data_IF_551237055071
#
_entry.id   IF_551237055071
#
_cell.length_a   1.000
_cell.length_b   1.000
_cell.length_c   1.000
_cell.angle_alpha   90.00
_cell.angle_beta   90.00
_cell.angle_gamma   90.00
#
_symmetry.space_group_name_H-M   'P 1'
#
loop_
_entity.id
_entity.type
_entity.pdbx_description
1 polymer ?
#
# COMPACT_ATOMS: atom_id res chain seq x y z
N UNK A 1 -40.39 0.03 -25.58
CA UNK A 1 -39.75 0.33 -24.39
C UNK A 1 -38.45 0.75 -25.79
N UNK A 2 -38.31 2.32 -25.60
CA UNK A 2 -36.63 2.98 -26.44
C UNK A 2 -35.35 1.83 -26.08
N UNK A 3 -34.74 1.60 -27.02
CA UNK A 3 -33.34 0.92 -27.40
C UNK A 3 -32.73 2.14 -26.45
N UNK A 4 -32.42 3.07 -26.11
CA UNK A 4 -31.66 4.05 -25.86
C UNK A 4 -32.07 4.25 -24.10
N UNK A 5 -32.99 3.68 -23.84
CA UNK A 5 -33.38 3.12 -22.13
C UNK A 5 -33.25 2.16 -21.54
N UNK A 6 -32.73 1.30 -22.50
CA UNK A 6 -32.41 0.00 -21.93
C UNK A 6 -30.76 0.06 -21.65
N UNK A 7 -30.29 0.82 -22.53
CA UNK A 7 -28.85 1.15 -22.63
C UNK A 7 -28.46 1.70 -21.08
N UNK A 8 -29.36 2.85 -20.75
CA UNK A 8 -28.88 3.60 -20.00
C UNK A 8 -29.20 2.83 -18.54
N UNK A 9 -30.19 2.02 -18.51
CA UNK A 9 -30.45 0.55 -17.31
C UNK A 9 -29.50 -0.03 -17.57
N UNK A 10 -28.79 -0.48 -18.55
CA UNK A 10 -27.58 -1.04 -18.53
C UNK A 10 -26.34 -0.78 -17.74
N UNK A 11 -25.85 0.30 -18.39
CA UNK A 11 -24.84 1.14 -17.33
C UNK A 11 -25.27 1.53 -15.76
N UNK A 12 -26.08 1.85 -15.74
CA UNK A 12 -26.53 2.03 -14.22
C UNK A 12 -26.59 1.05 -13.47
N UNK A 13 -26.55 -0.42 -13.94
CA UNK A 13 -27.07 -1.20 -13.17
C UNK A 13 -25.53 -2.03 -13.47
N UNK A 14 -24.34 -1.97 -14.59
CA UNK A 14 -23.04 -2.09 -14.10
C UNK A 14 -22.48 -1.29 -13.36
N UNK A 15 -22.35 0.08 -13.27
CA UNK A 15 -21.62 0.60 -12.36
C UNK A 15 -22.32 0.72 -10.61
N UNK A 16 -23.53 -0.10 -10.77
CA UNK A 16 -24.03 -0.13 -9.32
C UNK A 16 -23.63 -1.67 -8.63
N UNK A 17 -23.24 -2.89 -9.70
CA UNK A 17 -22.42 -3.57 -9.72
C UNK A 17 -20.94 -3.57 -9.08
N UNK A 18 -20.31 -2.42 -10.09
CA UNK A 18 -18.72 -2.23 -9.25
C UNK A 18 -18.90 -1.76 -8.08
N UNK A 19 -20.08 -0.86 -7.68
CA UNK A 19 -19.65 -0.49 -6.51
C UNK A 19 -19.94 -1.17 -5.58
N UNK A 20 -21.24 -2.01 -5.77
CA UNK A 20 -21.76 -2.84 -4.46
C UNK A 20 -20.47 -3.67 -4.25
N UNK A 21 -19.40 -4.74 -5.36
CA UNK A 21 -18.97 -5.21 -5.86
C UNK A 21 -17.16 -4.88 -4.87
N UNK A 22 -17.07 -3.68 -5.07
CA UNK A 22 -16.12 -2.70 -4.45
C UNK A 22 -15.95 -2.42 -3.06
N UNK A 23 -16.90 -2.01 -2.91
CA UNK A 23 -17.42 -2.08 -1.00
C UNK A 23 -17.95 -3.02 -0.54
N UNK A 24 -17.68 -4.30 -1.06
CA UNK A 24 -17.65 -5.59 -0.04
C UNK A 24 -16.66 -5.98 -0.14
N UNK A 25 -14.95 -6.02 -1.36
CA UNK A 25 -13.85 -5.78 -1.14
C UNK A 25 -13.53 -5.40 -0.06
N UNK A 26 -13.39 -4.21 -0.07
CA UNK A 26 -12.78 -3.22 1.06
C UNK A 26 -13.46 -3.08 2.73
N UNK A 27 -14.67 -3.65 2.66
CA UNK A 27 -14.88 -4.39 4.17
C UNK A 27 -14.07 -5.56 4.20
N UNK A 28 -14.19 -6.17 3.81
CA UNK A 28 -13.11 -7.66 3.74
C UNK A 28 -11.73 -6.81 3.90
N UNK A 29 -11.58 -6.47 3.33
CA UNK A 29 -9.51 -6.22 3.96
C UNK A 29 -9.35 -5.35 5.34
N UNK A 30 -10.87 -4.31 5.31
CA UNK A 30 -10.69 -3.45 6.71
C UNK A 30 -10.56 -4.76 7.72
N UNK A 31 -11.38 -5.64 8.18
CA UNK A 31 -11.51 -6.81 8.72
C UNK A 31 -10.55 -7.69 8.82
N UNK A 32 -9.75 -8.13 7.98
CA UNK A 32 -8.83 -8.60 7.56
C UNK A 32 -7.98 -7.89 8.19
N UNK A 33 -7.32 -6.70 8.21
CA UNK A 33 -6.01 -5.97 8.55
C UNK A 33 -6.73 -5.71 10.44
N UNK A 34 -7.99 -5.29 10.38
CA UNK A 34 -8.58 -5.38 12.13
C UNK A 34 -7.68 -6.52 12.99
N UNK A 35 -7.99 -7.76 11.98
CA UNK A 35 -7.75 -9.48 12.92
C UNK A 35 -6.59 -8.92 12.84
N UNK A 36 -4.85 -9.26 12.07
CA UNK A 36 -3.88 -8.59 11.65
C UNK A 36 -3.36 -7.78 12.82
N UNK A 37 -4.29 -6.62 12.95
CA UNK A 37 -3.23 -5.39 13.92
C UNK A 37 -3.83 -5.89 15.09
N UNK A 38 -4.71 -7.04 15.62
CA UNK A 38 -5.21 -6.64 17.01
C UNK A 38 -4.79 -6.61 17.96
N UNK A 39 -4.82 -6.15 18.72
CA UNK A 39 -4.10 -5.39 20.28
C UNK A 39 -2.77 -4.84 19.71
N UNK A 40 -2.61 -4.16 18.53
CA UNK A 40 -1.43 -3.49 18.67
C UNK A 40 -1.47 -1.79 18.99
N UNK A 41 -0.37 -1.07 19.10
CA UNK A 41 -1.14 0.52 19.71
C UNK A 41 -1.41 1.02 17.81
N UNK A 42 -1.74 2.28 18.48
CA UNK A 42 -2.15 2.93 16.95
C UNK A 42 -0.75 4.03 17.12
N UNK A 43 0.44 4.07 16.17
CA UNK A 43 1.69 5.11 16.15
C UNK A 43 1.65 5.89 15.12
N UNK A 44 1.52 7.06 15.10
CA UNK A 44 1.59 8.60 14.23
C UNK A 44 3.03 7.76 13.73
N UNK A 45 3.37 9.11 12.51
CA UNK A 45 4.56 8.32 11.51
C UNK A 45 5.65 9.10 12.54
N UNK A 46 5.91 9.89 13.26
CA UNK A 46 7.01 10.30 14.02
C UNK A 46 7.24 9.14 15.32
N UNK A 47 6.27 8.97 16.00
CA UNK A 47 6.47 7.69 16.73
C UNK A 47 6.90 6.40 15.90
N UNK A 48 6.14 5.90 14.70
CA UNK A 48 6.75 4.56 13.91
C UNK A 48 8.04 5.14 13.35
N UNK A 49 8.47 6.55 13.45
CA UNK A 49 9.81 6.79 13.02
C UNK A 49 10.74 6.28 14.08
N UNK A 50 10.62 6.94 15.21
CA UNK A 50 11.26 7.21 16.61
C UNK A 50 11.64 5.51 16.88
N UNK A 51 10.60 4.55 16.61
CA UNK A 51 10.41 3.19 17.44
C UNK A 51 11.08 2.54 16.69
N UNK A 52 11.26 2.89 15.06
CA UNK A 52 11.70 1.49 14.49
C UNK A 52 12.99 2.13 13.71
N UNK A 53 13.41 3.40 12.77
CA UNK A 53 13.98 3.83 11.90
C UNK A 53 14.85 4.90 12.55
N UNK A 54 14.92 5.22 13.74
CA UNK A 54 15.50 6.39 14.08
C UNK A 54 16.90 5.97 13.84
N UNK A 55 17.71 4.98 14.70
CA UNK A 55 18.97 5.08 15.04
C UNK A 55 19.69 3.83 14.15
N UNK A 56 18.94 3.57 12.41
CA UNK A 56 19.39 3.35 11.15
C UNK A 56 20.01 4.00 10.13
N UNK A 57 20.05 5.33 10.72
CA UNK A 57 20.59 6.09 9.86
C UNK A 57 19.70 6.17 8.61
N UNK A 58 18.76 6.10 8.39
CA UNK A 58 17.55 6.02 7.45
C UNK A 58 16.99 7.55 7.94
N UNK A 59 16.70 8.44 6.81
CA UNK A 59 16.06 9.69 7.06
C UNK A 59 14.40 9.74 7.16
N UNK A 60 14.34 10.44 8.08
CA UNK A 60 12.42 10.37 8.41
C UNK A 60 11.79 10.78 7.04
N UNK A 61 12.38 11.28 6.00
CA UNK A 61 11.49 11.71 4.85
C UNK A 61 11.14 10.65 4.04
N UNK A 62 12.38 9.39 3.32
CA UNK A 62 12.18 8.36 3.37
C UNK A 62 10.74 7.39 3.80
N UNK A 63 11.35 6.97 5.29
CA UNK A 63 9.71 6.41 5.86
C UNK A 63 8.34 7.46 5.89
N UNK A 64 8.81 8.37 6.10
CA UNK A 64 7.15 8.73 6.29
C UNK A 64 6.75 9.22 4.28
N UNK A 65 7.38 9.39 3.35
CA UNK A 65 7.35 8.82 1.84
C UNK A 65 6.83 8.02 1.57
N UNK A 66 7.41 6.75 2.11
CA UNK A 66 6.99 5.55 1.54
C UNK A 66 5.88 5.15 2.12
N UNK A 67 5.50 5.55 3.77
CA UNK A 67 4.14 5.39 4.63
C UNK A 67 3.12 6.31 4.10
N UNK A 68 3.11 6.97 3.85
CA UNK A 68 2.56 7.53 2.85
C UNK A 68 1.62 7.70 1.24
N UNK A 69 2.70 7.20 0.58
CA UNK A 69 2.21 6.64 -0.46
C UNK A 69 1.36 4.97 -0.44
N UNK A 70 2.14 4.43 0.69
CA UNK A 70 0.60 3.15 1.26
C UNK A 70 0.01 3.27 1.15
N UNK A 71 -0.55 4.17 2.30
CA UNK A 71 -1.82 5.36 3.07
C UNK A 71 -2.68 5.44 1.84
N UNK A 72 -1.84 6.31 0.54
CA UNK A 72 -2.87 6.83 -0.33
C UNK A 72 -3.06 5.99 -1.47
N UNK A 73 -2.54 5.05 -1.59
CA UNK A 73 -2.69 4.08 -2.78
C UNK A 73 -3.46 2.66 -2.40
N UNK A 74 -3.79 2.53 -1.17
CA UNK A 74 -4.04 1.17 -0.46
C UNK A 74 -5.47 1.82 0.01
N UNK A 75 -5.74 2.82 0.08
CA UNK A 75 -7.18 3.71 1.21
C UNK A 75 -7.14 2.95 3.00
N UNK A 76 -5.97 2.60 3.13
CA UNK A 76 -6.13 1.73 4.62
C UNK A 76 -5.02 2.76 5.77
N UNK A 77 -5.67 2.58 7.39
CA UNK A 77 -5.08 3.26 7.90
C UNK A 77 -3.91 1.91 8.45
N UNK A 78 -2.52 2.62 8.47
CA UNK A 78 -1.31 1.93 8.59
C UNK A 78 -0.82 2.37 9.65
N UNK A 79 -1.83 2.84 10.83
CA UNK A 79 -1.18 3.40 11.99
C UNK A 79 -1.08 2.36 13.25
N UNK A 80 -1.39 1.17 12.81
CA UNK A 80 -1.19 0.30 13.92
C UNK A 80 -0.05 -0.89 12.78
N UNK A 81 0.52 -0.56 11.95
CA UNK A 81 1.80 -1.31 11.02
C UNK A 81 3.13 -1.36 12.11
N UNK A 82 3.43 -2.45 11.77
CA UNK A 82 4.96 -2.30 12.60
C UNK A 82 6.03 -2.80 10.75
N UNK A 83 7.15 -2.61 10.91
CA UNK A 83 8.14 -2.76 10.36
C UNK A 83 8.23 -3.79 9.53
N UNK A 84 8.13 -5.26 10.81
CA UNK A 84 8.47 -6.42 10.29
C UNK A 84 7.15 -7.23 9.95
N UNK A 85 6.19 -6.71 9.87
CA UNK A 85 5.12 -6.76 9.08
C UNK A 85 5.13 -7.06 7.51
N UNK A 86 4.98 -8.91 7.28
CA UNK A 86 5.14 -9.65 6.27
C UNK A 86 3.88 -9.22 5.34
N UNK A 87 3.80 -8.69 4.14
CA UNK A 87 3.38 -8.12 3.02
C UNK A 87 2.21 -9.46 2.71
N UNK A 88 3.09 -10.59 2.44
CA UNK A 88 3.48 -11.87 2.05
C UNK A 88 1.99 -12.68 2.62
N UNK A 89 1.61 -12.29 4.06
CA UNK A 89 1.01 -13.13 4.96
C UNK A 89 0.15 -12.11 5.73
N UNK A 90 0.96 -11.48 5.96
CA UNK A 90 0.03 -10.32 7.24
C UNK A 90 -0.99 -9.19 6.19
N UNK A 91 -0.56 -8.83 5.20
CA UNK A 91 -1.53 -7.79 4.18
C UNK A 91 -1.25 -8.26 2.77
N UNK A 92 -1.36 -9.49 2.52
CA UNK A 92 -1.68 -10.37 1.23
C UNK A 92 -2.15 -9.85 -0.02
N UNK A 93 -2.59 -8.84 0.47
CA UNK A 93 -3.38 -8.45 -0.70
C UNK A 93 -2.77 -7.08 -1.34
N UNK A 94 -1.40 -6.91 -0.55
CA UNK A 94 -0.50 -5.63 -1.19
C UNK A 94 0.32 -6.27 -2.13
N UNK A 95 0.86 -7.73 -2.45
CA UNK A 95 1.70 -8.29 -3.62
C UNK A 95 0.87 -9.82 -3.57
N UNK A 96 -0.46 -9.54 -4.10
CA UNK A 96 -1.32 -10.30 -4.97
C UNK A 96 -0.46 -10.50 -6.44
N UNK A 97 0.55 -10.49 -6.99
CA UNK A 97 0.83 -9.96 -8.16
C UNK A 97 0.25 -10.16 -9.68
N UNK A 98 -0.99 -9.86 -9.46
CA UNK A 98 -1.85 -10.21 -10.57
C UNK A 98 -2.74 -8.72 -10.45
N UNK A 99 -2.28 -7.50 -9.64
CA UNK A 99 -3.59 -6.56 -9.37
C UNK A 99 -2.84 -5.34 -9.09
N UNK A 100 -3.52 -4.52 -10.17
CA UNK A 100 -2.86 -2.65 -10.63
C UNK A 100 -2.67 -2.39 -9.34
N UNK A 101 -2.98 -2.22 -8.26
CA UNK A 101 -2.42 -1.54 -6.95
C UNK A 101 -1.17 -1.72 -6.53
N UNK A 102 -0.41 -2.74 -7.13
CA UNK A 102 1.03 -2.89 -6.83
C UNK A 102 2.08 -2.02 -7.91
N UNK A 103 1.14 -2.46 -8.86
CA UNK A 103 2.06 -1.11 -9.84
C UNK A 103 2.22 0.35 -10.01
N UNK A 104 0.69 0.80 -9.06
CA UNK A 104 0.89 2.24 -9.09
C UNK A 104 1.76 2.79 -7.39
N UNK A 105 1.86 1.71 -6.64
CA UNK A 105 2.79 1.92 -5.76
C UNK A 105 4.23 2.18 -6.05
N UNK A 106 4.76 1.06 -7.16
CA UNK A 106 6.11 1.10 -7.33
C UNK A 106 5.97 2.55 -8.11
N UNK A 107 5.56 2.48 -9.06
CA UNK A 107 5.29 4.09 -9.66
C UNK A 107 5.54 5.64 -9.04
N UNK A 108 4.72 5.17 -7.67
CA UNK A 108 4.74 6.48 -7.23
C UNK A 108 5.82 6.75 -5.87
N UNK A 109 6.38 5.24 -5.55
CA UNK A 109 8.01 5.28 -4.90
C UNK A 109 9.11 5.33 -5.68
N UNK A 110 9.19 5.17 -7.36
CA UNK A 110 9.89 5.67 -8.20
C UNK A 110 10.27 6.82 -8.80
N UNK A 111 8.81 7.91 -8.90
CA UNK A 111 8.43 9.00 -9.39
C UNK A 111 8.95 10.18 -7.84
N UNK A 112 8.57 9.39 -6.51
CA UNK A 112 8.54 10.34 -5.52
C UNK A 112 10.27 10.64 -5.20
N UNK A 113 10.98 9.32 -5.26
CA UNK A 113 12.32 9.21 -4.72
C UNK A 113 13.27 9.05 -5.77
N UNK A 114 13.02 9.74 -7.06
CA UNK A 114 13.60 9.85 -8.71
C UNK A 114 14.44 8.25 -8.64
N UNK A 115 13.58 7.32 -8.22
CA UNK A 115 14.69 5.69 -8.76
C UNK A 115 13.69 5.25 -9.63
N UNK A 116 14.56 3.81 -10.12
CA UNK A 116 14.37 2.39 -10.58
C UNK A 116 14.20 1.50 -9.76
N UNK A 117 12.90 0.41 -9.54
CA UNK A 117 12.75 -0.46 -9.37
C UNK A 117 12.22 -1.31 -10.51
N UNK A 118 13.38 -2.76 -10.15
CA UNK A 118 12.81 -3.74 -11.74
C UNK A 118 12.07 -4.77 -11.05
N UNK A 119 11.32 -5.41 -11.47
CA UNK A 119 10.57 -6.61 -11.17
C UNK A 119 11.15 -7.51 -9.94
N UNK A 120 12.49 -8.02 -10.73
CA UNK A 120 12.71 -9.05 -9.52
C UNK A 120 13.15 -8.00 -8.16
N UNK A 121 13.68 -6.80 -8.43
CA UNK A 121 14.08 -5.99 -7.31
C UNK A 121 12.65 -6.12 -6.09
N UNK A 122 11.74 -5.68 -7.06
CA UNK A 122 10.21 -5.89 -6.11
C UNK A 122 9.79 -7.06 -5.41
N UNK A 123 10.19 -8.03 -6.20
CA UNK A 123 9.74 -9.23 -5.94
C UNK A 123 10.12 -9.97 -4.34
N UNK A 124 11.65 -9.16 -4.44
CA UNK A 124 12.47 -9.44 -3.07
C UNK A 124 12.21 -8.77 -1.65
N UNK A 125 11.44 -7.69 -1.93
CA UNK A 125 10.73 -6.81 -0.64
C UNK A 125 9.53 -7.93 0.12
N UNK A 126 9.73 -8.15 1.57
CA UNK A 126 8.43 -8.63 1.82
C UNK A 126 8.31 -8.15 3.29
N UNK A 127 8.26 -7.03 3.85
CA UNK A 127 8.62 -6.35 5.21
C UNK A 127 8.43 -4.90 4.33
N UNK A 128 7.79 -4.31 5.18
CA UNK A 128 7.39 -2.31 5.32
C UNK A 128 9.46 -2.37 5.50
N UNK A 129 9.82 -3.03 6.50
CA UNK A 129 11.53 -2.70 7.03
C UNK A 129 12.29 -2.59 5.19
N UNK A 130 12.03 -4.31 4.74
CA UNK A 130 12.73 -4.20 3.55
C UNK A 130 12.79 -3.39 2.29
N UNK A 131 11.55 -2.73 2.47
CA UNK A 131 11.14 -1.55 1.35
C UNK A 131 11.95 0.06 2.05
N UNK A 132 11.72 0.34 2.89
CA UNK A 132 12.49 1.21 3.28
C UNK A 132 14.07 1.22 3.51
N UNK A 133 14.42 -0.14 3.46
CA UNK A 133 15.72 -0.39 3.62
C UNK A 133 16.30 -0.06 2.23
N UNK A 134 15.29 -0.19 0.98
CA UNK A 134 15.70 -0.46 -0.20
C UNK A 134 15.46 0.72 -0.95
N UNK A 135 14.21 1.61 -0.37
CA UNK A 135 14.33 2.80 -1.06
C UNK A 135 15.38 3.89 -0.65
N UNK A 136 15.66 4.20 0.24
CA UNK A 136 17.20 4.61 0.96
C UNK A 136 18.19 4.32 0.35
N UNK A 137 18.52 2.95 -0.10
CA UNK A 137 19.80 2.70 -0.50
C UNK A 137 19.94 3.09 -2.01
N UNK A 138 18.88 2.70 -2.88
CA UNK A 138 19.04 3.06 -4.46
C UNK A 138 18.57 4.92 -4.35
N UNK A 139 18.12 5.46 -3.68
CA UNK A 139 18.26 7.08 -3.12
C UNK A 139 19.56 7.49 -3.16
N UNK A 140 20.58 6.61 -2.11
CA UNK A 140 21.85 7.14 -1.92
C UNK A 140 22.40 6.53 -3.12
N UNK A 141 22.58 5.83 -4.21
CA UNK A 141 23.49 5.46 -5.26
C UNK A 141 22.73 6.26 -6.35
N UNK A 142 21.95 7.07 -6.37
CA UNK A 142 21.08 7.73 -7.81
C UNK A 142 21.61 9.24 -7.64
N UNK A 143 22.68 9.81 -6.39
CA UNK A 143 23.01 10.58 -5.56
C UNK A 143 24.49 10.86 -6.58
#
# INVERSE_FOLDING_TARGET
MNLSIQLAIGIVVSILIVVIVGKYSERKQKQLLDLAFKGRESLTTEQFYQRFFENQGIPFDVVEGVKNIFSEELAIDFSRLHDDDDFSKNIRFIWDLDSMADVEIVLALEKKFSIRIDDDEAANIRTFRDLVHFVNDKTKRSE
#
